data_IF_147807452119
#
_entry.id   IF_147807452119
#
_cell.length_a   1.000
_cell.length_b   1.000
_cell.length_c   1.000
_cell.angle_alpha   90.00
_cell.angle_beta   90.00
_cell.angle_gamma   90.00
#
_symmetry.space_group_name_H-M   'P 1'
#
loop_
_entity.id
_entity.type
_entity.pdbx_description
1 polymer ?
#
# COMPACT_ATOMS: atom_id res chain seq x y z
N UNK A 1 25.86 -4.64 -7.35
CA UNK A 1 24.15 -5.14 -7.65
C UNK A 1 23.59 -3.75 -7.90
N UNK A 2 23.04 -3.34 -9.12
CA UNK A 2 22.31 -2.47 -9.45
C UNK A 2 21.17 -1.78 -8.43
N UNK A 3 21.00 -0.64 -8.48
CA UNK A 3 19.98 0.15 -7.77
C UNK A 3 18.31 -0.53 -7.78
N UNK A 4 17.86 -1.32 -7.06
CA UNK A 4 16.00 -1.94 -7.10
C UNK A 4 15.29 -0.50 -8.30
N UNK A 5 14.35 -0.58 -9.10
CA UNK A 5 13.28 -0.10 -9.59
C UNK A 5 12.44 0.61 -8.64
N UNK A 6 12.47 1.20 -7.85
CA UNK A 6 11.67 1.20 -6.92
C UNK A 6 10.00 1.74 -7.30
N UNK A 7 9.95 2.51 -8.48
CA UNK A 7 8.41 2.64 -9.53
C UNK A 7 8.07 1.12 -9.81
N UNK A 8 8.89 0.27 -10.19
CA UNK A 8 8.56 -1.33 -10.33
C UNK A 8 7.69 -1.72 -9.01
N UNK A 9 8.44 -1.18 -8.05
CA UNK A 9 8.34 -1.68 -6.81
C UNK A 9 6.67 -1.47 -6.27
N UNK A 10 6.66 -0.38 -6.54
CA UNK A 10 5.25 0.01 -5.98
C UNK A 10 3.96 0.15 -7.18
N UNK A 11 4.26 -0.28 -8.43
CA UNK A 11 3.17 -0.82 -9.16
C UNK A 11 2.85 -2.24 -8.68
N UNK A 12 3.80 -2.75 -8.88
CA UNK A 12 3.59 -4.47 -8.29
C UNK A 12 2.75 -4.33 -6.73
N UNK A 13 3.24 -3.60 -5.77
CA UNK A 13 2.34 -3.08 -4.92
C UNK A 13 0.92 -2.87 -4.94
N UNK A 14 0.47 -1.87 -5.76
CA UNK A 14 -0.95 -1.42 -6.06
C UNK A 14 -1.12 -2.98 -6.83
N UNK A 15 -0.07 -3.84 -7.63
CA UNK A 15 -0.97 -4.99 -8.54
C UNK A 15 -1.57 -6.15 -7.46
N UNK A 16 -1.04 -6.20 -6.29
CA UNK A 16 -0.84 -6.95 -5.05
C UNK A 16 -2.13 -6.33 -4.09
N UNK A 17 -2.45 -5.34 -3.91
CA UNK A 17 -3.06 -4.80 -3.18
C UNK A 17 -4.58 -5.37 -3.64
N UNK A 18 -4.71 -4.74 -5.04
CA UNK A 18 -5.82 -4.92 -6.28
C UNK A 18 -6.65 -6.46 -6.06
N UNK A 19 -5.50 -7.62 -5.57
CA UNK A 19 -5.52 -8.92 -6.18
C UNK A 19 -6.47 -8.96 -4.92
N UNK A 20 -6.48 -8.60 -3.31
CA UNK A 20 -7.30 -8.72 -2.42
C UNK A 20 -6.08 -10.13 -1.51
N UNK A 21 -4.98 -10.60 -2.06
CA UNK A 21 -4.07 -11.66 -1.22
C UNK A 21 -3.12 -10.89 -0.31
N UNK A 22 -3.38 -10.69 0.43
CA UNK A 22 -3.05 -10.23 2.01
C UNK A 22 -0.95 -11.23 1.97
N UNK A 23 -1.19 -12.60 1.68
CA UNK A 23 0.24 -12.88 1.47
C UNK A 23 1.40 -12.18 0.48
N UNK A 24 0.75 -12.00 -0.83
CA UNK A 24 0.95 -11.31 -1.90
C UNK A 24 1.54 -10.08 -1.42
N UNK A 25 0.76 -9.30 -0.93
CA UNK A 25 1.13 -7.81 -0.64
C UNK A 25 2.30 -7.69 0.62
N UNK A 26 2.58 -8.63 1.79
CA UNK A 26 3.04 -9.31 2.48
C UNK A 26 4.65 -9.40 2.01
N UNK A 27 4.77 -10.32 0.89
CA UNK A 27 5.77 -10.81 0.29
C UNK A 27 6.72 -9.43 0.07
N UNK A 28 6.21 -8.58 -0.62
CA UNK A 28 6.93 -7.21 -0.64
C UNK A 28 7.36 -6.94 0.16
N UNK A 29 6.91 -6.55 1.74
CA UNK A 29 7.72 -6.14 2.74
C UNK A 29 9.21 -6.57 3.45
N UNK A 30 9.57 -6.20 4.00
CA UNK A 30 11.18 -6.85 4.73
C UNK A 30 10.29 -7.72 5.80
N UNK A 31 10.91 -8.78 6.72
CA UNK A 31 10.95 -8.78 7.66
C UNK A 31 9.98 -8.39 8.56
N UNK A 32 10.43 -7.48 9.14
CA UNK A 32 10.60 -6.51 10.46
C UNK A 32 10.07 -5.68 9.68
N UNK A 33 9.31 -5.08 8.45
CA UNK A 33 8.82 -3.60 8.15
C UNK A 33 7.13 -3.46 8.93
N UNK A 34 7.39 -1.87 8.95
CA UNK A 34 6.10 -1.39 9.46
C UNK A 34 5.33 -1.05 8.64
N UNK A 35 3.78 -0.91 8.53
CA UNK A 35 2.32 -0.60 8.40
C UNK A 35 1.48 0.41 9.20
N UNK A 36 1.73 1.57 8.55
CA UNK A 36 0.96 2.55 9.31
C UNK A 36 -0.29 3.24 8.22
N UNK A 37 -1.59 2.85 8.32
CA UNK A 37 -2.66 2.82 7.37
C UNK A 37 -4.00 2.76 8.86
N UNK A 38 -4.45 4.21 8.81
CA UNK A 38 -4.16 5.33 8.07
C UNK A 38 -3.01 5.86 9.23
N UNK A 39 -1.87 6.81 8.73
CA UNK A 39 -1.18 7.67 9.88
C UNK A 39 -1.83 8.32 10.81
N UNK A 40 -1.44 7.94 11.95
CA UNK A 40 -1.82 8.07 13.51
C UNK A 40 -2.12 6.69 14.01
N UNK A 41 -2.67 5.92 13.36
CA UNK A 41 -3.08 4.78 14.24
C UNK A 41 -1.76 4.02 14.97
N UNK A 42 -2.09 2.61 15.41
CA UNK A 42 -1.25 1.83 15.66
C UNK A 42 -0.15 0.97 14.54
N UNK A 43 0.84 1.15 14.15
CA UNK A 43 1.69 0.30 13.29
C UNK A 43 1.28 -1.14 14.00
N UNK A 44 0.68 -1.70 12.22
CA UNK A 44 1.34 -3.19 12.08
C UNK A 44 2.82 -3.41 12.26
N UNK A 45 3.07 -4.39 12.33
CA UNK A 45 4.82 -4.95 12.24
C UNK A 45 4.74 -5.97 11.90
N UNK A 46 5.65 -6.36 10.94
CA UNK A 46 6.42 -7.39 10.35
C UNK A 46 5.28 -8.45 9.06
N UNK A 47 5.71 -9.04 8.37
CA UNK A 47 4.91 -9.62 7.34
C UNK A 47 3.68 -10.22 7.80
N UNK A 48 2.97 -10.75 8.92
CA UNK A 48 2.46 -11.97 9.54
C UNK A 48 1.02 -10.58 9.94
N UNK A 49 1.39 -9.64 10.58
CA UNK A 49 0.66 -8.74 10.83
C UNK A 49 0.20 -7.99 9.68
N UNK A 50 1.16 -7.43 8.82
CA UNK A 50 0.90 -7.02 7.25
C UNK A 50 -0.43 -8.03 6.56
N UNK A 51 -0.06 -9.17 6.26
CA UNK A 51 -0.34 -10.35 5.64
C UNK A 51 -2.01 -10.39 6.29
N UNK A 52 -2.23 -10.31 7.60
CA UNK A 52 -3.24 -10.27 7.89
C UNK A 52 -4.30 -8.49 7.82
N UNK A 53 -3.43 -7.49 7.94
CA UNK A 53 -4.64 -6.46 8.09
C UNK A 53 -4.79 -6.51 6.08
N UNK A 54 -4.07 -6.79 5.51
CA UNK A 54 -4.36 -6.83 3.78
C UNK A 54 -5.44 -8.09 3.54
N UNK A 55 -5.61 -9.16 4.23
CA UNK A 55 -6.48 -10.09 4.25
C UNK A 55 -7.78 -9.98 4.71
N UNK A 56 -8.30 -8.85 5.43
CA UNK A 56 -8.87 -8.43 6.31
C UNK A 56 -9.98 -7.49 5.31
N UNK A 57 -9.35 -7.41 3.67
CA UNK A 57 -10.01 -6.23 3.07
C UNK A 57 -10.80 -7.32 2.09
N UNK A 58 -12.19 -6.40 2.17
CA UNK A 58 -13.04 -7.26 1.51
C UNK A 58 -13.83 -6.45 0.13
N UNK A 59 -14.51 -7.26 -0.69
CA UNK A 59 -14.95 -6.61 -1.94
C UNK A 59 -14.02 -6.70 -2.84
N UNK A 60 -14.35 -6.09 -4.53
CA UNK A 60 -13.53 -6.10 -5.52
C UNK A 60 -12.73 -5.01 -5.18
N UNK A 61 -11.61 -4.68 -5.40
CA UNK A 61 -10.08 -3.69 -5.31
C UNK A 61 -9.75 -3.65 -6.45
N UNK A 62 -9.94 -2.23 -7.07
CA UNK A 62 -8.76 -1.59 -7.94
C UNK A 62 -8.06 -0.34 -7.75
N UNK A 63 -6.52 -0.02 -8.41
CA UNK A 63 -5.47 0.09 -7.54
C UNK A 63 -5.31 0.96 -9.24
N UNK A 64 -5.07 2.57 -8.81
CA UNK A 64 -4.69 3.38 -10.00
C UNK A 64 -3.31 4.47 -9.34
N UNK A 65 -2.39 3.57 -9.99
CA UNK A 65 -1.44 4.93 -10.03
C UNK A 65 -1.98 6.25 -10.52
N UNK A 66 -1.61 7.47 -9.21
CA UNK A 66 -1.94 8.88 -10.07
C UNK A 66 -0.91 9.77 -10.25
N UNK A 67 -0.17 9.78 -9.30
CA UNK A 67 1.51 10.38 -9.47
C UNK A 67 2.33 9.83 -8.39
N UNK A 68 3.95 9.37 -9.05
CA UNK A 68 4.93 8.81 -7.96
C UNK A 68 5.69 9.78 -7.80
N UNK A 69 6.93 10.14 -6.74
CA UNK A 69 8.05 10.58 -6.86
C UNK A 69 9.05 9.45 -5.70
N UNK A 70 10.06 9.05 -6.62
CA UNK A 70 10.97 8.30 -6.07
C UNK A 70 12.73 9.15 -6.53
N UNK A 71 13.13 9.03 -4.82
CA UNK A 71 14.12 9.37 -4.81
C UNK A 71 15.17 8.77 -3.65
N UNK A 72 16.45 7.85 -4.31
CA UNK A 72 16.57 6.58 -4.01
C UNK A 72 16.33 5.54 -3.35
N UNK A 73 16.11 5.20 -1.86
CA UNK A 73 15.46 4.41 -1.19
C UNK A 73 14.12 4.63 -0.79
N UNK A 74 13.69 5.36 -1.14
CA UNK A 74 12.14 6.32 -0.68
C UNK A 74 11.46 6.84 -1.66
N UNK A 75 9.71 6.98 -1.58
CA UNK A 75 8.85 6.76 -2.32
C UNK A 75 7.93 7.84 -1.61
N UNK A 76 6.80 8.76 -2.37
CA UNK A 76 6.01 9.43 -2.24
C UNK A 76 5.00 9.31 -3.42
N UNK A 77 4.12 8.68 -3.34
CA UNK A 77 2.97 8.53 -4.13
C UNK A 77 1.75 8.63 -3.75
N UNK A 78 1.12 9.31 -4.96
CA UNK A 78 -0.92 9.09 -4.68
C UNK A 78 -1.27 7.98 -5.89
N UNK A 79 -1.97 7.47 -5.41
CA UNK A 79 -3.21 6.47 -6.25
C UNK A 79 -4.65 6.71 -5.79
N UNK A 80 -5.56 6.27 -6.55
CA UNK A 80 -6.99 5.63 -6.15
C UNK A 80 -6.96 4.23 -5.85
N UNK A 81 -8.02 4.32 -4.71
CA UNK A 81 -8.16 2.17 -4.43
C UNK A 81 -9.73 2.38 -4.63
N UNK A 82 -10.50 2.33 -4.95
CA UNK A 82 -12.08 1.99 -5.04
C UNK A 82 -11.91 0.23 -4.97
N UNK A 83 -13.15 0.17 -3.80
CA UNK A 83 -13.23 -0.79 -2.78
C UNK A 83 -14.97 -0.84 -3.10
N UNK A 84 -15.24 -2.12 -4.51
CA UNK A 84 -16.91 -2.60 -4.47
C UNK A 84 -17.40 -3.29 -3.30
N UNK A 85 -18.48 -3.42 -2.04
CA UNK A 85 -19.43 -4.12 -2.03
C UNK A 85 -21.00 -4.14 -1.99
N UNK A 86 -21.30 -5.20 -2.95
CA UNK A 86 -22.48 -4.93 -3.73
C UNK A 86 -22.70 -3.61 -4.50
N UNK A 87 -23.36 -3.01 -4.30
CA UNK A 87 -24.07 -1.92 -5.10
C UNK A 87 -23.16 -0.42 -4.65
N UNK A 88 -22.49 -0.62 -3.75
CA UNK A 88 -21.73 0.50 -2.80
C UNK A 88 -19.97 0.56 -3.23
N UNK A 89 -19.56 1.75 -3.69
CA UNK A 89 -18.32 1.79 -3.85
C UNK A 89 -17.87 2.65 -3.19
N UNK A 90 -16.87 2.66 -2.22
CA UNK A 90 -15.79 3.23 -1.58
C UNK A 90 -14.53 3.96 -2.44
N UNK A 91 -14.20 4.78 -2.42
CA UNK A 91 -13.08 5.58 -2.88
C UNK A 91 -12.25 6.15 -2.09
N UNK A 92 -10.84 6.46 -2.16
CA UNK A 92 -10.07 6.95 -1.15
C UNK A 92 -9.01 7.22 -2.64
N UNK A 93 -8.25 8.19 -1.75
CA UNK A 93 -7.36 8.72 -2.85
C UNK A 93 -6.13 9.13 -1.61
N UNK A 94 -5.43 7.92 -1.31
CA UNK A 94 -4.07 8.41 -0.32
C UNK A 94 -2.94 8.80 -0.89
N UNK A 95 -1.82 9.40 -0.23
CA UNK A 95 -0.82 9.47 -0.61
C UNK A 95 0.42 8.50 0.38
N UNK A 96 0.83 7.93 -0.19
CA UNK A 96 1.84 7.16 0.30
C UNK A 96 3.15 7.47 0.42
N UNK A 97 3.59 7.19 1.76
CA UNK A 97 5.77 7.58 1.59
C UNK A 97 5.82 6.05 2.01
N UNK A 98 6.68 5.56 1.44
CA UNK A 98 7.62 4.10 1.63
C UNK A 98 8.50 4.25 1.38
N UNK A 99 9.53 3.92 2.36
CA UNK A 99 11.02 3.11 2.42
C UNK A 99 11.41 1.94 1.93
N UNK A 100 12.21 1.76 1.48
CA UNK A 100 12.96 0.08 0.82
C UNK A 100 13.98 0.61 1.04
N UNK A 101 14.53 -1.03 1.13
CA UNK A 101 15.98 -1.86 1.35
C UNK A 101 16.67 -2.22 -0.24
N UNK A 102 17.99 -2.27 0.04
CA UNK A 102 19.01 -2.64 -0.94
C UNK A 102 18.55 -3.68 -2.50
N UNK A 103 17.74 -4.39 -1.34
CA UNK A 103 16.91 -5.80 -2.37
C UNK A 103 15.53 -5.37 -2.93
N UNK A 104 14.87 -3.87 -2.60
CA UNK A 104 13.59 -3.80 -2.93
C UNK A 104 12.52 -3.66 -2.06
N UNK A 105 12.46 -4.57 -1.07
CA UNK A 105 11.76 -5.08 0.28
C UNK A 105 11.00 -3.42 0.64
N UNK A 106 9.92 -3.36 1.21
CA UNK A 106 9.68 -1.63 1.81
C UNK A 106 9.85 -2.49 3.59
N UNK A 107 10.71 -1.42 3.71
CA UNK A 107 10.57 -1.61 5.36
C UNK A 107 9.39 -0.71 5.94
N UNK A 108 9.21 0.52 5.44
CA UNK A 108 8.25 0.92 5.99
C UNK A 108 7.44 1.51 5.41
N UNK A 109 6.06 1.81 5.44
CA UNK A 109 4.66 2.47 4.81
C UNK A 109 4.28 2.94 5.61
N UNK A 110 3.57 4.40 5.18
CA UNK A 110 2.65 5.71 5.74
C UNK A 110 1.34 5.95 4.84
N UNK A 111 -0.06 5.47 4.82
CA UNK A 111 -0.54 5.85 3.80
C UNK A 111 -1.03 7.09 4.87
N UNK A 112 -1.42 8.43 4.36
CA UNK A 112 -1.99 9.92 4.36
C UNK A 112 -3.16 10.33 3.82
N UNK A 113 -3.99 9.80 5.02
CA UNK A 113 -5.17 9.54 4.32
C UNK A 113 -6.44 9.94 5.82
N UNK A 114 -7.60 10.67 5.82
CA UNK A 114 -8.70 10.64 6.76
C UNK A 114 -10.03 9.70 6.28
N UNK A 115 -10.88 9.77 7.11
CA UNK A 115 -12.17 9.22 6.61
C UNK A 115 -13.19 10.22 5.98
N UNK A 116 -12.62 11.86 6.22
CA UNK A 116 -13.02 12.72 5.36
C UNK A 116 -12.86 12.43 3.68
N UNK A 117 -11.54 12.10 3.74
CA UNK A 117 -10.86 11.95 2.02
C UNK A 117 -12.15 10.95 1.57
N UNK A 118 -12.51 9.89 2.26
CA UNK A 118 -13.28 8.56 1.36
C UNK A 118 -14.44 9.45 1.21
N UNK A 119 -14.61 9.17 -0.48
CA UNK A 119 -16.13 9.24 -1.31
C UNK A 119 -16.95 7.69 -1.16
N UNK A 120 -18.22 7.61 -0.99
CA UNK A 120 -19.04 6.73 -0.62
C UNK A 120 -20.44 7.07 -1.93
N UNK A 121 -20.17 5.74 -3.18
CA UNK A 121 -21.00 6.03 -4.18
C UNK A 121 -22.05 5.00 -4.22
#
# INVERSE_FOLDING_TARGET
MTAPDIKAVIENYLAAVASGDGAAVAALYAADATLEDPVGSEPHRGRDAISAFYGGLQGEITTELLHARVSGLEAAFSFRVVTKAGDTSYIVEPIDVMTFDDAGQITSMRAFWAPTDMVVE
#
